data_IF_595766830407
#
_entry.id   IF_595766830407
#
_cell.length_a   1.000
_cell.length_b   1.000
_cell.length_c   1.000
_cell.angle_alpha   90.00
_cell.angle_beta   90.00
_cell.angle_gamma   90.00
#
_symmetry.space_group_name_H-M   'P 1'
#
loop_
_entity.id
_entity.type
_entity.pdbx_description
1 polymer ?
#
# COMPACT_ATOMS: atom_id res chain seq x y z
N UNK A 1 -34.47 1.07 -3.25
CA UNK A 1 -34.20 1.61 -2.42
C UNK A 1 -32.88 1.19 -1.32
N UNK A 2 -32.47 0.08 -1.19
CA UNK A 2 -31.21 -0.70 -0.29
C UNK A 2 -30.12 0.26 -0.99
N UNK A 3 -29.90 -0.23 -1.85
CA UNK A 3 -28.38 0.62 -2.61
C UNK A 3 -28.17 1.83 -2.59
N UNK A 4 -28.80 2.70 -2.18
CA UNK A 4 -28.38 3.87 -2.27
C UNK A 4 -27.80 4.36 -1.29
N UNK A 5 -28.54 3.86 0.60
CA UNK A 5 -28.08 3.95 1.88
C UNK A 5 -26.68 3.51 1.73
N UNK A 6 -25.98 2.98 0.87
CA UNK A 6 -24.41 2.17 1.44
C UNK A 6 -24.09 3.00 0.49
N UNK A 7 -24.09 3.65 -0.35
CA UNK A 7 -23.49 4.35 -1.24
C UNK A 7 -22.92 5.73 -1.51
N UNK A 8 -23.77 6.63 -0.62
CA UNK A 8 -24.05 7.98 -0.07
C UNK A 8 -22.82 8.66 0.64
N UNK A 9 -22.63 7.57 1.74
CA UNK A 9 -21.36 7.62 2.79
C UNK A 9 -19.94 7.46 2.13
N UNK A 10 -20.04 6.75 1.06
CA UNK A 10 -18.64 6.64 0.45
C UNK A 10 -18.31 8.20 -0.46
N UNK A 11 -19.80 8.09 -1.41
CA UNK A 11 -19.38 9.02 -2.25
C UNK A 11 -19.23 10.88 -1.34
N UNK A 12 -19.66 11.30 -0.27
CA UNK A 12 -19.15 11.68 1.04
C UNK A 12 -18.02 11.93 0.83
N UNK A 13 -17.71 10.46 1.23
CA UNK A 13 -16.09 10.75 1.63
C UNK A 13 -15.18 11.22 0.48
N UNK A 14 -15.95 10.38 -0.42
CA UNK A 14 -14.37 10.79 -1.96
C UNK A 14 -14.56 11.89 -2.38
N UNK A 15 -15.86 13.09 -1.98
CA UNK A 15 -16.20 14.08 -2.40
C UNK A 15 -15.09 15.08 -1.35
N UNK A 16 -15.60 14.60 -0.19
CA UNK A 16 -14.80 15.55 0.92
C UNK A 16 -12.93 15.17 0.62
N UNK A 17 -12.91 13.96 0.38
CA UNK A 17 -11.36 13.87 -0.03
C UNK A 17 -10.51 14.77 -1.29
N UNK A 18 -11.36 14.71 -3.05
CA UNK A 18 -11.52 15.62 -3.39
C UNK A 18 -11.30 17.19 -2.79
N UNK A 19 -12.22 17.44 -1.69
CA UNK A 19 -11.89 18.98 -1.44
C UNK A 19 -11.07 19.16 -0.57
N UNK A 20 -10.50 18.34 0.39
CA UNK A 20 -9.16 18.22 0.66
C UNK A 20 -8.41 18.72 0.12
N UNK A 21 -7.98 17.66 -0.73
CA UNK A 21 -7.16 17.56 -2.41
C UNK A 21 -6.59 19.30 -2.70
N UNK A 22 -7.98 19.85 -3.46
CA UNK A 22 -8.33 21.35 -3.96
C UNK A 22 -7.47 22.14 -2.45
N UNK A 23 -7.79 22.25 -1.61
CA UNK A 23 -7.92 23.60 -0.42
C UNK A 23 -6.22 23.44 -0.34
N UNK A 24 -5.39 22.26 0.33
CA UNK A 24 -4.29 22.00 0.09
C UNK A 24 -3.39 22.42 -1.04
N UNK A 25 -3.57 22.22 -2.24
CA UNK A 25 -3.64 22.75 -3.56
C UNK A 25 -3.41 24.16 -3.43
N UNK A 26 -4.21 24.99 -3.28
CA UNK A 26 -4.91 26.15 -2.73
C UNK A 26 -4.09 26.99 -2.01
N UNK A 27 -3.81 26.45 -0.35
CA UNK A 27 -2.70 26.71 0.67
C UNK A 27 -1.38 26.86 -0.26
N UNK A 28 -1.21 25.65 -0.90
CA UNK A 28 0.55 25.22 -1.28
C UNK A 28 0.80 26.52 -2.35
N UNK A 29 -0.02 27.41 -3.06
CA UNK A 29 0.55 28.06 -4.26
C UNK A 29 1.31 28.83 -4.21
N UNK A 30 1.74 30.07 -2.99
CA UNK A 30 2.70 30.82 -2.78
C UNK A 30 4.04 30.07 -2.62
N UNK A 31 4.07 28.98 -2.05
CA UNK A 31 5.35 28.56 -1.75
C UNK A 31 6.46 27.68 -3.09
N UNK A 32 5.43 27.53 -4.02
CA UNK A 32 6.18 26.12 -5.78
C UNK A 32 6.85 27.18 -6.02
N UNK A 33 6.97 28.55 -5.89
CA UNK A 33 7.95 29.36 -7.03
C UNK A 33 9.95 28.32 -7.01
N UNK A 34 10.38 28.02 -5.80
CA UNK A 34 11.70 27.74 -5.51
C UNK A 34 11.99 26.19 -6.29
N UNK A 35 11.43 25.24 -5.99
CA UNK A 35 11.95 24.17 -6.13
C UNK A 35 10.42 23.08 -6.62
N UNK A 36 9.95 23.13 -7.37
CA UNK A 36 8.95 22.25 -7.46
C UNK A 36 8.79 20.82 -7.54
N UNK A 37 9.80 19.84 -8.15
CA UNK A 37 10.03 18.83 -8.11
C UNK A 37 10.13 18.62 -6.77
N UNK A 38 10.98 19.33 -5.51
CA UNK A 38 10.98 18.94 -4.54
C UNK A 38 10.16 18.67 -3.46
N UNK A 39 8.79 19.98 -3.69
CA UNK A 39 7.63 20.03 -3.22
C UNK A 39 6.80 18.92 -3.81
N UNK A 40 6.91 19.03 -5.23
CA UNK A 40 5.54 17.95 -5.62
C UNK A 40 5.70 16.63 -5.20
N UNK A 41 7.16 15.89 -5.02
CA UNK A 41 7.54 14.70 -4.83
C UNK A 41 7.87 13.84 -3.79
N UNK A 42 8.23 14.79 -2.26
CA UNK A 42 8.36 14.72 -0.98
C UNK A 42 8.12 15.76 -0.12
N UNK A 43 7.22 17.04 -0.31
CA UNK A 43 6.92 17.91 -0.08
C UNK A 43 7.33 18.82 0.73
N UNK A 44 8.63 19.04 0.12
CA UNK A 44 9.62 20.10 0.62
C UNK A 44 9.91 19.42 2.09
N UNK A 45 10.33 18.54 2.51
CA UNK A 45 10.80 17.54 3.77
C UNK A 45 9.81 18.59 4.90
N UNK A 46 8.74 18.73 5.19
CA UNK A 46 8.15 19.49 5.99
C UNK A 46 7.16 18.61 6.79
N UNK A 47 7.09 17.76 6.85
CA UNK A 47 6.11 16.69 7.33
C UNK A 47 6.39 16.37 8.76
N UNK A 48 5.17 17.06 9.89
CA UNK A 48 5.61 16.81 11.14
C UNK A 48 5.33 15.16 11.49
N UNK A 49 5.52 14.82 12.93
CA UNK A 49 5.58 13.35 13.81
C UNK A 49 4.36 12.50 13.23
N UNK A 50 3.00 13.40 13.49
CA UNK A 50 1.65 12.62 13.11
C UNK A 50 1.53 12.72 12.39
N UNK A 51 1.49 13.39 10.77
CA UNK A 51 1.40 13.42 9.66
C UNK A 51 2.17 12.28 8.97
N UNK A 52 3.38 12.12 9.20
CA UNK A 52 4.28 11.20 8.75
C UNK A 52 3.67 9.93 9.55
N UNK A 53 3.67 9.40 10.61
CA UNK A 53 2.85 8.36 11.12
C UNK A 53 2.01 8.26 10.34
N UNK A 54 0.83 9.14 10.00
CA UNK A 54 -0.37 8.38 9.46
C UNK A 54 -0.36 8.01 8.45
N UNK A 55 0.65 8.94 7.37
CA UNK A 55 0.61 8.51 5.88
C UNK A 55 1.26 7.45 5.88
N UNK A 56 2.69 6.56 6.69
CA UNK A 56 2.99 6.08 6.68
C UNK A 56 2.06 4.81 7.06
N UNK A 57 1.24 4.45 7.64
CA UNK A 57 0.24 3.83 8.37
C UNK A 57 -0.70 3.66 7.08
N UNK A 58 -1.55 4.77 6.49
CA UNK A 58 -2.23 4.51 5.37
C UNK A 58 -1.30 4.05 4.25
N UNK A 59 -0.04 3.92 3.84
CA UNK A 59 0.71 3.59 2.81
C UNK A 59 0.87 1.87 3.12
N UNK A 60 1.41 1.58 4.13
CA UNK A 60 1.61 0.25 4.59
C UNK A 60 -0.05 -0.55 4.77
N UNK A 61 -1.05 0.40 4.84
CA UNK A 61 -2.11 -0.27 5.12
C UNK A 61 -2.82 -0.71 3.85
N UNK A 62 -3.14 -1.22 3.32
CA UNK A 62 -3.69 -1.75 1.56
C UNK A 62 -4.57 -2.07 1.60
N UNK A 63 -5.66 -2.44 0.72
CA UNK A 63 -6.51 -3.62 0.41
C UNK A 63 -5.86 -5.02 0.71
N UNK A 64 -5.21 -5.27 1.27
CA UNK A 64 -4.58 -7.16 1.43
C UNK A 64 -4.73 -6.68 2.89
N UNK A 65 -4.63 -5.35 3.53
CA UNK A 65 -5.17 -5.48 5.00
C UNK A 65 -6.31 -5.62 5.10
N UNK A 66 -7.24 -4.98 4.75
CA UNK A 66 -8.52 -5.03 4.91
C UNK A 66 -9.36 -6.14 4.07
N UNK A 67 -9.13 -6.89 2.95
CA UNK A 67 -9.62 -7.43 2.44
C UNK A 67 -8.85 -8.71 2.17
N UNK A 68 -7.93 -8.93 1.17
CA UNK A 68 -7.01 -10.05 1.26
C UNK A 68 -6.34 -10.50 2.65
N UNK A 69 -5.68 -9.79 3.26
CA UNK A 69 -5.47 -10.39 4.76
C UNK A 69 -6.90 -11.39 5.14
N UNK A 70 -8.05 -10.38 5.72
CA UNK A 70 -8.61 -11.05 6.45
C UNK A 70 -9.35 -12.45 5.73
N UNK A 71 -9.47 -11.98 4.39
CA UNK A 71 -9.69 -13.45 3.44
C UNK A 71 -8.79 -14.58 3.68
N UNK A 72 -7.59 -14.74 3.59
CA UNK A 72 -6.66 -15.12 3.97
C UNK A 72 -7.06 -15.72 5.51
N UNK A 73 -6.81 -15.09 6.26
CA UNK A 73 -7.12 -15.58 7.88
C UNK A 73 -8.40 -16.71 8.10
N UNK A 74 -9.40 -16.05 7.25
CA UNK A 74 -11.01 -16.84 7.65
C UNK A 74 -10.46 -18.36 6.70
N UNK A 75 -9.54 -18.60 5.64
CA UNK A 75 -9.34 -19.81 5.48
C UNK A 75 -8.11 -20.53 5.90
N UNK A 76 -7.25 -19.90 6.12
CA UNK A 76 -6.16 -20.43 7.10
C UNK A 76 -6.51 -20.12 8.48
N UNK A 77 -6.55 -19.93 9.05
CA UNK A 77 -6.90 -19.41 10.81
C UNK A 77 -5.55 -18.80 11.35
N UNK A 78 -5.22 -19.27 12.58
CA UNK A 78 -4.14 -19.04 13.25
C UNK A 78 -2.88 -18.88 12.67
N UNK A 79 -2.29 -19.19 11.91
CA UNK A 79 -1.45 -20.00 10.80
C UNK A 79 -1.11 -18.24 10.30
N UNK A 80 -2.15 -17.70 9.81
CA UNK A 80 -1.94 -16.68 9.16
C UNK A 80 -1.89 -15.27 10.22
N UNK A 81 -2.71 -15.31 11.55
CA UNK A 81 -2.49 -14.60 12.41
C UNK A 81 -1.15 -14.92 12.97
N UNK A 82 -0.22 -15.44 13.07
CA UNK A 82 0.97 -15.71 13.65
C UNK A 82 2.38 -15.49 12.49
N UNK A 83 1.83 -14.78 11.08
CA UNK A 83 2.62 -14.39 10.01
C UNK A 83 2.35 -12.52 10.42
N UNK A 84 0.81 -12.35 10.69
CA UNK A 84 0.67 -10.97 10.46
C UNK A 84 1.30 -9.98 11.91
N UNK A 85 2.19 -11.17 13.06
CA UNK A 85 2.81 -10.49 14.09
C UNK A 85 3.66 -9.67 13.52
N UNK A 86 4.56 -10.66 12.42
CA UNK A 86 6.13 -9.74 12.06
C UNK A 86 5.48 -8.03 11.45
N UNK A 87 4.59 -7.87 10.74
CA UNK A 87 4.36 -6.20 10.53
C UNK A 87 3.98 -5.91 11.78
N UNK A 88 4.26 -5.52 13.11
CA UNK A 88 3.68 -4.75 14.03
C UNK A 88 5.02 -4.11 14.50
N UNK A 89 6.13 -4.39 14.14
CA UNK A 89 7.38 -3.56 14.25
C UNK A 89 7.60 -3.15 13.02
N UNK A 90 7.45 -3.33 11.87
CA UNK A 90 8.06 -3.00 10.45
C UNK A 90 7.98 -1.23 10.97
N UNK A 91 7.22 -0.98 11.34
CA UNK A 91 7.42 0.61 10.85
C UNK A 91 8.16 1.24 11.79
N UNK A 92 8.27 0.66 13.16
CA UNK A 92 9.88 0.84 13.81
C UNK A 92 11.04 0.51 13.14
N UNK A 93 11.28 -0.56 12.13
CA UNK A 93 12.40 -0.70 11.39
C UNK A 93 12.41 0.19 10.46
N UNK A 94 11.30 0.28 9.62
CA UNK A 94 11.75 1.00 8.49
C UNK A 94 12.05 2.44 8.94
N UNK A 95 11.23 3.30 9.30
CA UNK A 95 11.60 4.65 10.41
C UNK A 95 12.75 4.60 10.89
N UNK A 96 12.47 4.27 12.06
CA UNK A 96 14.14 3.92 13.54
C UNK A 96 15.66 3.43 12.35
N UNK A 97 15.36 2.39 12.29
CA UNK A 97 17.27 1.42 11.64
C UNK A 97 16.97 2.43 10.53
N UNK A 98 16.40 2.12 9.14
CA UNK A 98 16.45 2.37 7.92
C UNK A 98 16.09 4.13 7.33
N UNK A 99 15.12 4.19 7.93
CA UNK A 99 14.82 6.09 7.52
C UNK A 99 15.47 6.76 8.05
N UNK A 100 16.19 6.57 9.42
CA UNK A 100 17.42 7.45 10.04
C UNK A 100 18.87 7.55 9.00
N UNK A 101 18.78 6.57 8.91
CA UNK A 101 20.27 6.38 7.69
C UNK A 101 19.80 6.72 6.66
N UNK A 102 18.92 6.66 5.98
CA UNK A 102 18.79 7.43 4.56
C UNK A 102 18.20 8.36 4.41
N UNK A 103 17.19 9.31 5.62
CA UNK A 103 17.29 10.84 5.37
C UNK A 103 18.68 11.25 5.69
N UNK A 104 19.55 10.56 6.52
CA UNK A 104 21.22 11.73 6.36
C UNK A 104 21.81 11.68 5.34
N UNK A 105 22.07 10.76 4.28
CA UNK A 105 22.25 10.65 2.97
C UNK A 105 21.59 11.18 2.17
N UNK A 106 20.55 11.50 2.02
CA UNK A 106 19.43 11.77 1.23
C UNK A 106 19.16 13.84 1.65
N UNK A 107 19.88 13.97 2.40
CA UNK A 107 19.74 15.17 3.05
C UNK A 107 21.26 15.88 2.77
N UNK A 108 22.31 15.07 2.54
CA UNK A 108 23.82 15.35 2.17
C UNK A 108 23.68 15.50 1.17
N UNK A 109 23.26 14.36 0.00
CA UNK A 109 23.27 14.32 -1.62
C UNK A 109 21.71 15.47 -2.16
N UNK A 110 21.06 15.79 -1.53
CA UNK A 110 19.79 16.84 -1.96
C UNK A 110 18.81 15.81 -2.65
N UNK A 111 19.23 14.43 -2.08
CA UNK A 111 18.12 13.59 -2.45
C UNK A 111 16.74 13.50 -2.45
N UNK A 112 15.25 13.69 -4.12
CA UNK A 112 14.59 13.48 -3.73
C UNK A 112 13.89 12.02 -3.71
N UNK A 113 14.94 11.17 -4.68
CA UNK A 113 13.65 9.85 -4.74
C UNK A 113 14.97 9.04 -4.63
N UNK A 114 14.22 7.43 -3.81
CA UNK A 114 15.52 6.58 -3.86
C UNK A 114 16.54 6.07 -5.19
N UNK A 115 15.50 6.74 -6.69
CA UNK A 115 16.68 6.57 -7.59
C UNK A 115 17.97 6.72 -7.39
N UNK A 116 18.02 8.46 -7.24
CA UNK A 116 19.38 9.13 -6.74
C UNK A 116 20.14 9.15 -5.59
N UNK A 117 19.50 8.49 -4.47
CA UNK A 117 20.05 7.80 -3.83
C UNK A 117 20.99 6.52 -4.35
N UNK A 118 20.40 5.68 -4.78
CA UNK A 118 21.25 4.20 -5.52
C UNK A 118 22.25 5.07 -7.16
N UNK A 119 21.65 6.21 -7.54
CA UNK A 119 22.89 6.63 -8.81
C UNK A 119 23.73 7.41 -8.34
N UNK A 120 23.97 8.19 -6.91
CA UNK A 120 24.79 8.77 -6.32
C UNK A 120 25.59 7.85 -5.43
N UNK A 121 25.14 6.52 -5.06
CA UNK A 121 25.95 5.51 -4.07
C UNK A 121 26.57 4.74 -4.59
N UNK A 122 26.28 4.42 -5.78
CA UNK A 122 26.68 3.81 -7.29
C UNK A 122 26.99 4.07 -8.15
N UNK A 123 27.53 5.84 -8.51
CA UNK A 123 27.75 5.99 -10.10
C UNK A 123 27.15 5.47 -11.14
N UNK A 124 25.60 4.83 -11.15
CA UNK A 124 25.46 3.98 -12.02
C UNK A 124 24.14 4.66 -12.58
N UNK A 125 23.82 5.23 -13.79
CA UNK A 125 22.53 5.27 -14.18
C UNK A 125 21.96 4.31 -15.08
N UNK A 126 22.97 3.33 -15.50
CA UNK A 126 22.18 1.82 -15.70
C UNK A 126 21.25 1.65 -14.64
N UNK A 127 22.07 1.47 -13.45
CA UNK A 127 21.29 0.78 -12.20
C UNK A 127 20.23 2.06 -11.64
N UNK A 128 20.29 3.03 -12.13
CA UNK A 128 19.15 3.87 -11.53
C UNK A 128 18.10 3.71 -13.09
N UNK A 129 18.19 3.83 -14.18
CA UNK A 129 17.19 3.50 -15.10
C UNK A 129 16.62 1.95 -14.73
N UNK A 130 17.04 1.28 -14.62
CA UNK A 130 16.73 -0.31 -14.24
C UNK A 130 15.47 -0.09 -12.88
N UNK A 131 16.33 0.96 -11.58
CA UNK A 131 15.55 1.06 -10.76
C UNK A 131 14.23 1.68 -10.75
N UNK A 132 14.45 2.42 -12.04
CA UNK A 132 12.70 3.45 -12.34
C UNK A 132 12.22 2.52 -12.95
N UNK A 133 12.68 1.36 -13.73
CA UNK A 133 11.46 0.45 -14.58
C UNK A 133 11.15 -0.56 -13.80
N UNK A 134 11.84 -0.73 -12.88
CA UNK A 134 11.28 -1.89 -11.60
C UNK A 134 10.25 -0.96 -10.91
N UNK A 135 10.25 -0.28 -10.47
CA UNK A 135 9.60 0.78 -9.70
C UNK A 135 8.39 1.19 -10.30
N UNK A 136 8.08 1.45 -11.27
CA UNK A 136 6.88 1.51 -12.39
C UNK A 136 6.48 0.07 -12.26
N UNK A 137 7.05 -0.98 -12.97
CA UNK A 137 6.61 -2.33 -13.55
C UNK A 137 6.04 -2.97 -12.04
N UNK A 138 6.31 -2.90 -10.77
CA UNK A 138 5.36 -3.89 -9.49
C UNK A 138 5.06 -2.61 -9.24
N UNK A 139 4.70 -1.33 -9.22
CA UNK A 139 4.20 -0.07 -8.14
C UNK A 139 2.60 -0.20 -9.00
N UNK A 140 2.83 -0.42 -10.70
CA UNK A 140 1.57 -0.87 -11.77
C UNK A 140 0.94 -2.21 -11.23
N UNK A 141 1.52 -3.15 -10.71
CA UNK A 141 1.05 -4.56 -10.14
C UNK A 141 0.38 -4.01 -8.49
N UNK A 142 0.92 -3.61 -7.89
CA UNK A 142 0.53 -3.38 -6.96
C UNK A 142 -0.93 -2.43 -6.56
N UNK A 143 -0.80 -1.54 -7.72
CA UNK A 143 -2.27 -0.56 -7.86
C UNK A 143 -3.24 -1.03 -8.60
N UNK A 144 -2.90 -2.89 -9.78
CA UNK A 144 -4.23 -3.16 -10.30
C UNK A 144 -4.99 -3.90 -8.50
N UNK A 145 -3.94 -4.85 -7.78
CA UNK A 145 -4.93 -5.13 -6.65
C UNK A 145 -5.24 -3.97 -5.79
N UNK A 146 -5.21 -3.04 -6.23
CA UNK A 146 -6.17 -2.45 -4.92
C UNK A 146 -7.35 -1.52 -5.72
N UNK A 147 -6.86 -1.31 -7.50
CA UNK A 147 -8.23 -1.37 -8.17
C UNK A 147 -9.39 -2.30 -8.09
N UNK A 148 -8.58 -3.65 -8.11
CA UNK A 148 -9.77 -4.59 -7.65
C UNK A 148 -10.18 -4.74 -6.80
N UNK A 149 -9.26 -4.47 -5.70
CA UNK A 149 -10.07 -4.74 -4.55
C UNK A 149 -11.60 -3.55 -4.13
N UNK A 150 -10.91 -2.08 -4.43
CA UNK A 150 -12.18 -1.21 -4.29
C UNK A 150 -13.60 -1.51 -5.13
N UNK A 151 -12.98 -1.96 -6.55
CA UNK A 151 -14.27 -2.46 -7.34
C UNK A 151 -15.02 -3.56 -6.98
N UNK A 152 -14.57 -4.38 -6.04
CA UNK A 152 -15.34 -5.88 -4.95
C UNK A 152 -15.71 -5.39 -4.39
N UNK A 153 -15.41 -4.58 -3.58
CA UNK A 153 -16.24 -3.67 -2.18
C UNK A 153 -17.07 -3.24 -2.47
N UNK A 154 -16.81 -2.17 -3.75
CA UNK A 154 -17.75 -1.54 -4.25
C UNK A 154 -19.22 -2.37 -4.99
N UNK A 155 -18.83 -3.54 -5.35
CA UNK A 155 -19.61 -4.23 -6.08
C UNK A 155 -20.68 -5.15 -4.99
N UNK A 156 -19.87 -5.55 -4.03
CA UNK A 156 -20.55 -6.54 -2.88
C UNK A 156 -21.63 -5.76 -2.18
N UNK A 157 -21.05 -4.31 -1.67
CA UNK A 157 -21.95 -3.67 -0.65
C UNK A 157 -23.06 -3.03 -1.63
N UNK A 158 -22.73 -2.04 -2.80
CA UNK A 158 -24.07 -1.26 -3.70
C UNK A 158 -24.44 -2.18 -4.34
N UNK A 159 -24.28 -3.69 -4.80
CA UNK A 159 -24.79 -4.32 -5.83
C UNK A 159 -24.99 -3.98 -7.16
N UNK A 160 -24.06 -2.48 -7.71
CA UNK A 160 -23.71 -2.15 -8.86
C UNK A 160 -22.45 -3.21 -9.78
N UNK A 161 -22.52 -3.11 -10.74
CA UNK A 161 -21.53 -3.84 -11.18
C UNK A 161 -20.12 -3.78 -10.97
N UNK A 162 -19.01 -4.81 -10.90
CA UNK A 162 -17.63 -4.78 -10.69
C UNK A 162 -16.69 -3.57 -11.56
N UNK A 163 -17.47 -3.22 -12.71
CA UNK A 163 -16.63 -1.84 -13.98
C UNK A 163 -17.01 -0.53 -13.54
N UNK A 164 -18.55 -0.70 -12.98
CA UNK A 164 -18.85 0.75 -12.48
C UNK A 164 -18.41 0.80 -11.14
N UNK A 165 -17.58 0.46 -9.89
CA UNK A 165 -17.08 0.38 -9.38
C UNK A 165 -15.73 0.91 -9.53
N UNK A 166 -15.09 -0.07 -10.35
CA UNK A 166 -13.46 -0.23 -11.06
C UNK A 166 -13.66 1.50 -11.04
N UNK A 167 -14.36 2.30 -12.17
CA UNK A 167 -14.63 3.35 -12.96
C UNK A 167 -14.34 4.30 -12.16
N UNK A 168 -15.81 4.51 -11.04
CA UNK A 168 -15.98 5.48 -10.29
C UNK A 168 -14.79 5.86 -9.53
N UNK A 169 -14.13 4.64 -9.19
CA UNK A 169 -12.99 4.75 -8.27
C UNK A 169 -11.68 4.74 -8.92
N UNK A 170 -11.01 4.83 -9.76
CA UNK A 170 -9.97 5.06 -11.12
C UNK A 170 -10.06 6.02 -11.42
N UNK A 171 -11.10 6.84 -11.69
CA UNK A 171 -11.31 8.06 -12.16
C UNK A 171 -11.01 8.88 -10.84
N UNK A 172 -11.86 9.01 -9.22
CA UNK A 172 -11.10 10.00 -8.58
C UNK A 172 -9.88 9.38 -7.96
N UNK A 173 -9.33 8.70 -7.80
CA UNK A 173 -8.22 8.60 -7.29
C UNK A 173 -7.12 8.89 -8.05
N UNK A 174 -7.52 9.17 -9.35
CA UNK A 174 -6.10 9.25 -10.50
C UNK A 174 -6.50 10.89 -10.62
N UNK A 175 -7.91 11.46 -10.61
CA UNK A 175 -7.86 12.78 -10.40
C UNK A 175 -7.17 13.69 -9.36
N UNK A 176 -7.55 13.23 -7.98
CA UNK A 176 -7.41 14.15 -6.78
C UNK A 176 -5.63 13.77 -6.53
N UNK A 177 -5.51 12.73 -7.06
CA UNK A 177 -3.59 12.73 -7.06
C UNK A 177 -2.97 13.10 -7.63
N UNK A 178 -3.35 13.40 -9.48
CA UNK A 178 -2.86 14.30 -9.89
C UNK A 178 -2.98 15.98 -9.92
N UNK A 179 -4.29 16.26 -8.84
CA UNK A 179 -3.88 17.58 -8.74
C UNK A 179 -3.29 17.65 -7.50
N UNK A 180 -3.02 17.05 -6.48
CA UNK A 180 -2.93 17.03 -4.53
C UNK A 180 -1.26 17.17 -4.77
N UNK A 181 -0.45 16.45 -5.34
CA UNK A 181 0.68 16.04 -5.57
C UNK A 181 1.24 15.71 -4.13
N UNK A 182 2.38 15.50 -3.55
CA UNK A 182 2.54 14.37 -2.50
C UNK A 182 2.57 14.84 -1.36
N UNK A 183 2.46 16.60 -0.96
CA UNK A 183 2.02 16.97 0.16
C UNK A 183 0.49 16.98 0.28
N UNK A 184 -0.66 16.89 -0.59
CA UNK A 184 -1.85 16.60 -0.74
C UNK A 184 -2.24 15.27 -0.44
N UNK A 185 -1.20 14.56 -0.91
CA UNK A 185 -1.54 13.15 -0.86
C UNK A 185 -1.51 12.26 0.95
N UNK A 186 -0.27 12.67 1.16
CA UNK A 186 0.30 13.44 2.71
C UNK A 186 -0.75 13.64 3.98
N UNK A 187 -1.44 14.43 3.78
CA UNK A 187 -2.67 14.90 4.56
C UNK A 187 -4.01 13.96 4.24
N UNK A 188 -3.99 13.63 2.83
CA UNK A 188 -5.34 13.22 2.75
C UNK A 188 -5.06 11.22 3.23
N UNK A 189 -3.98 11.58 3.05
CA UNK A 189 -3.48 9.79 3.63
C UNK A 189 -3.96 9.74 5.23
N UNK A 190 -3.34 10.80 6.20
CA UNK A 190 -3.63 10.79 7.46
C UNK A 190 -4.87 10.45 7.56
N UNK A 191 -6.14 11.60 7.03
CA UNK A 191 -7.85 11.14 7.14
C UNK A 191 -8.03 9.95 6.32
N UNK A 192 -7.52 9.43 5.55
CA UNK A 192 -7.67 7.99 5.56
C UNK A 192 -7.29 7.12 6.49
N UNK A 193 -5.90 7.21 7.27
CA UNK A 193 -5.34 6.35 8.16
C UNK A 193 -6.89 6.21 9.33
N UNK A 194 -7.27 7.26 9.59
CA UNK A 194 -8.23 8.17 11.04
C UNK A 194 -9.44 7.15 10.21
N UNK A 195 -9.85 7.04 8.86
CA UNK A 195 -11.03 6.11 8.37
C UNK A 195 -11.15 4.63 8.94
N UNK A 196 -10.10 4.62 8.03
CA UNK A 196 -9.70 2.67 8.32
C UNK A 196 -9.39 2.51 9.90
N UNK A 197 -8.70 3.11 10.81
CA UNK A 197 -9.21 2.67 12.05
C UNK A 197 -10.57 2.50 12.71
N UNK A 198 -11.66 4.13 12.27
CA UNK A 198 -13.00 3.64 12.37
C UNK A 198 -13.63 2.35 11.49
N UNK A 199 -13.35 2.26 10.91
CA UNK A 199 -14.26 1.27 9.67
C UNK A 199 -13.62 -0.12 10.57
N UNK A 200 -12.12 -0.38 10.88
CA UNK A 200 -11.68 -1.52 11.31
C UNK A 200 -12.51 -1.58 13.23
N UNK A 201 -12.78 -1.01 13.25
CA UNK A 201 -13.30 -1.27 14.95
C UNK A 201 -14.64 -1.17 14.89
N UNK A 202 -15.83 -0.76 13.81
CA UNK A 202 -16.98 -0.99 13.36
C UNK A 202 -17.17 -2.36 12.98
N UNK A 203 -16.89 -2.65 12.68
CA UNK A 203 -16.22 -4.31 11.54
C UNK A 203 -16.28 -5.08 13.09
N UNK A 204 -15.43 -4.72 13.52
CA UNK A 204 -14.99 -5.67 14.89
C UNK A 204 -16.16 -5.63 15.72
N UNK A 205 -16.67 -5.21 16.06
CA UNK A 205 -17.61 -4.68 17.51
C UNK A 205 -19.23 -5.24 16.61
N UNK A 206 -19.52 -5.09 15.62
CA UNK A 206 -20.84 -5.38 14.71
C UNK A 206 -20.14 -6.87 14.69
N UNK A 207 -19.43 -7.37 14.54
CA UNK A 207 -19.17 -8.53 14.03
C UNK A 207 -19.26 -10.07 15.47
N UNK A 208 -18.96 -9.12 16.66
CA UNK A 208 -19.22 -9.57 17.81
C UNK A 208 -21.00 -9.75 18.13
N UNK A 209 -21.13 -8.91 17.86
CA UNK A 209 -22.29 -8.71 18.35
C UNK A 209 -23.50 -9.55 17.44
N UNK A 210 -23.51 -9.44 16.42
CA UNK A 210 -24.28 -10.66 15.44
C UNK A 210 -23.35 -12.29 15.54
N UNK A 211 -22.31 -12.29 15.49
CA UNK A 211 -21.15 -13.85 16.27
C UNK A 211 -22.57 -14.07 17.36
N UNK A 212 -23.05 -13.20 18.66
CA UNK A 212 -23.29 -13.52 19.80
C UNK A 212 -22.37 -13.87 20.93
N UNK A 213 -21.34 -12.96 20.85
CA UNK A 213 -19.84 -12.66 21.46
C UNK A 213 -18.74 -13.34 21.16
N UNK A 214 -17.98 -12.68 21.93
CA UNK A 214 -16.44 -13.43 21.16
C UNK A 214 -16.54 -15.04 21.55
N UNK A 215 -16.93 -15.44 22.76
CA UNK A 215 -17.20 -17.16 23.68
C UNK A 215 -17.81 -17.75 22.54
N UNK A 216 -18.77 -17.23 21.94
CA UNK A 216 -19.83 -18.07 20.99
C UNK A 216 -19.00 -18.54 20.10
N UNK A 217 -18.33 -17.46 19.04
CA UNK A 217 -17.79 -17.46 17.59
C UNK A 217 -16.59 -18.29 17.79
N UNK A 218 -15.71 -18.32 19.23
CA UNK A 218 -14.88 -19.45 19.28
C UNK A 218 -15.18 -20.63 20.00
N UNK A 219 -16.31 -20.47 20.58
CA UNK A 219 -16.86 -22.20 20.65
C UNK A 219 -17.03 -23.01 19.43
N UNK A 220 -17.87 -21.98 18.54
CA UNK A 220 -18.10 -22.62 17.33
C UNK A 220 -17.06 -22.56 16.35
N UNK A 221 -16.15 -22.05 16.48
CA UNK A 221 -14.68 -22.33 15.71
C UNK A 221 -14.00 -23.60 16.09
N UNK A 222 -14.00 -23.39 17.24
CA UNK A 222 -13.26 -25.05 18.21
C UNK A 222 -14.33 -25.98 17.99
N UNK A 223 -15.29 -25.84 17.92
CA UNK A 223 -15.93 -27.21 17.45
C UNK A 223 -16.26 -27.79 16.25
N UNK A 224 -16.23 -26.87 15.46
CA UNK A 224 -16.23 -27.36 13.74
C UNK A 224 -14.92 -27.22 13.16
N UNK A 225 -13.84 -26.17 13.05
CA UNK A 225 -12.97 -26.04 12.61
C UNK A 225 -11.28 -25.81 13.16
N UNK A 226 -11.67 -26.96 14.23
CA UNK A 226 -10.03 -26.80 15.32
C UNK A 226 -8.97 -26.98 14.93
N UNK A 227 -8.49 -27.43 13.20
CA UNK A 227 -7.56 -27.00 12.44
C UNK A 227 -6.67 -25.58 12.65
N UNK A 228 -8.04 -24.60 12.54
CA UNK A 228 -7.61 -23.54 12.19
C UNK A 228 -6.98 -22.51 13.67
N UNK A 229 -7.05 -23.25 15.17
CA UNK A 229 -6.69 -22.48 16.16
C UNK A 229 -5.02 -22.94 16.25
N UNK A 230 -4.91 -23.80 15.67
CA UNK A 230 -3.26 -24.86 15.84
C UNK A 230 -2.47 -23.72 14.83
N UNK A 231 -1.11 -23.73 15.41
CA UNK A 231 -0.15 -22.38 14.80
C UNK A 231 0.48 -22.26 13.47
N UNK A 232 -0.07 -23.50 12.56
CA UNK A 232 0.43 -23.68 11.19
C UNK A 232 -1.19 -24.65 10.43
N UNK A 233 -2.21 -24.76 11.29
CA UNK A 233 -3.67 -24.56 10.62
C UNK A 233 -3.51 -26.36 9.83
N UNK A 234 -3.04 -27.41 10.94
CA UNK A 234 -2.88 -28.58 10.70
C UNK A 234 -2.23 -28.80 9.06
N UNK A 235 -1.33 -27.57 8.69
CA UNK A 235 -0.24 -27.87 7.28
C UNK A 235 -0.83 -27.05 6.13
N UNK A 236 -1.76 -26.58 6.87
CA UNK A 236 -2.67 -25.48 5.49
C UNK A 236 -1.67 -24.33 4.98
N UNK A 237 -0.58 -24.03 6.18
CA UNK A 237 0.57 -23.01 6.17
C UNK A 237 1.75 -23.72 6.43
N UNK A 238 2.46 -24.37 5.03
CA UNK A 238 3.61 -24.59 5.41
C UNK A 238 4.75 -24.06 5.77
N UNK A 239 5.48 -24.38 6.71
CA UNK A 239 6.88 -23.79 7.53
C UNK A 239 7.35 -22.74 6.29
N UNK A 240 8.31 -23.42 5.33
CA UNK A 240 8.45 -22.44 4.09
C UNK A 240 7.91 -21.33 3.75
N UNK A 241 6.33 -21.51 3.42
CA UNK A 241 5.51 -20.16 3.29
C UNK A 241 5.57 -19.54 4.46
N UNK A 242 5.39 -19.85 5.81
CA UNK A 242 5.82 -18.91 6.88
C UNK A 242 6.71 -18.71 7.01
N UNK A 243 7.97 -18.80 6.89
CA UNK A 243 9.06 -18.22 6.79
C UNK A 243 9.00 -16.95 6.16
N UNK A 244 8.71 -17.62 4.91
CA UNK A 244 9.05 -16.65 3.40
C UNK A 244 8.06 -15.26 3.31
N UNK A 245 6.92 -15.79 4.07
CA UNK A 245 5.82 -14.16 4.27
C UNK A 245 6.49 -13.20 5.64
N UNK A 246 7.19 -14.26 6.76
CA UNK A 246 7.48 -13.52 7.98
C UNK A 246 8.97 -12.77 7.34
N UNK A 247 9.92 -13.01 6.24
CA UNK A 247 11.17 -12.26 5.42
C UNK A 247 10.29 -10.98 4.58
N UNK A 248 9.35 -11.49 4.19
CA UNK A 248 8.77 -11.12 2.68
C UNK A 248 7.69 -9.49 3.52
N UNK A 249 7.11 -9.67 4.55
CA UNK A 249 5.84 -8.29 4.74
C UNK A 249 6.68 -8.06 6.04
N UNK A 250 8.00 -8.56 6.56
CA UNK A 250 8.64 -8.26 7.98
C UNK A 250 10.18 -7.05 7.40
N UNK A 251 10.66 -7.99 7.15
CA UNK A 251 11.96 -7.84 6.71
C UNK A 251 12.22 -7.01 5.79
N UNK A 252 11.90 -7.23 4.56
CA UNK A 252 12.01 -7.03 3.19
C UNK A 252 11.69 -5.62 2.82
N UNK A 253 10.41 -5.49 3.67
CA UNK A 253 9.56 -4.01 3.34
C UNK A 253 10.43 -3.14 4.06
N UNK A 254 11.64 -3.11 3.96
CA UNK A 254 12.51 -2.06 4.80
C UNK A 254 13.08 -1.63 3.63
N UNK A 255 12.93 -1.51 2.83
CA UNK A 255 13.61 -1.05 1.40
C UNK A 255 12.84 -1.63 0.65
N UNK A 256 11.77 -1.38 0.80
CA UNK A 256 10.63 -0.50 -0.18
C UNK A 256 10.43 0.97 -0.78
N UNK A 257 10.72 1.31 -2.09
CA UNK A 257 10.47 2.78 -2.98
C UNK A 257 9.54 3.62 -1.67
N UNK A 258 8.52 3.61 -1.80
CA UNK A 258 7.68 3.94 -1.21
C UNK A 258 7.69 4.51 0.87
N UNK A 259 8.55 3.38 0.87
CA UNK A 259 8.67 3.49 2.31
C UNK A 259 10.22 4.28 2.66
N UNK A 260 11.20 4.14 1.42
CA UNK A 260 12.19 5.22 1.99
C UNK A 260 11.45 6.58 1.23
N UNK A 261 10.83 7.12 0.75
CA UNK A 261 9.82 8.29 0.52
C UNK A 261 9.68 9.30 1.75
N UNK A 262 8.64 8.21 2.37
CA UNK A 262 8.40 8.78 3.89
C UNK A 262 9.73 8.69 4.70
N UNK A 263 10.99 7.87 4.73
CA UNK A 263 11.95 8.14 5.19
C UNK A 263 12.74 10.02 5.27
N UNK A 264 12.45 9.60 4.11
CA UNK A 264 13.17 11.70 3.03
C UNK A 264 11.97 12.42 3.52
N UNK A 265 11.16 12.57 4.02
CA UNK A 265 10.27 13.26 3.72
C UNK A 265 9.99 14.23 4.96
N UNK A 266 10.37 13.72 6.51
CA UNK A 266 10.36 14.12 7.66
C UNK A 266 11.12 15.84 8.05
N UNK A 267 10.32 16.11 8.58
CA UNK A 267 10.78 17.70 9.10
C UNK A 267 12.15 17.80 9.89
N UNK A 268 12.21 17.08 11.04
CA UNK A 268 13.02 16.93 11.91
C UNK A 268 13.10 15.47 12.93
N UNK A 269 14.17 15.16 13.62
CA UNK A 269 14.34 14.18 14.54
C UNK A 269 13.42 13.82 15.27
N UNK A 270 12.78 14.75 15.95
CA UNK A 270 12.08 14.83 16.78
C UNK A 270 10.32 14.28 16.38
N UNK A 271 10.00 14.74 15.09
CA UNK A 271 9.16 14.39 14.34
C UNK A 271 9.21 12.70 13.52
N UNK A 272 10.46 12.63 13.06
CA UNK A 272 10.90 10.89 12.56
C UNK A 272 10.59 10.18 13.65
N UNK A 273 10.92 10.47 15.23
CA UNK A 273 10.88 9.68 16.50
C UNK A 273 9.36 9.40 16.93
N UNK A 274 8.38 10.61 16.64
CA UNK A 274 6.86 10.54 17.51
C UNK A 274 6.53 9.39 16.10
N UNK A 275 7.01 10.42 14.82
CA UNK A 275 6.27 9.03 13.81
C UNK A 275 6.37 7.44 13.84
N UNK A 276 7.87 7.49 14.32
CA UNK A 276 8.16 5.26 14.71
C UNK A 276 7.37 5.22 15.30
N UNK A 277 7.02 6.07 16.99
CA UNK A 277 6.39 5.09 18.27
C UNK A 277 4.59 5.56 17.73
N UNK A 278 3.98 6.33 16.99
CA UNK A 278 2.54 6.63 16.53
C UNK A 278 2.69 4.93 15.67
N UNK A 279 3.03 5.25 14.89
CA UNK A 279 3.08 4.40 13.54
C UNK A 279 2.77 3.01 13.98
N UNK A 280 4.05 2.77 14.85
CA UNK A 280 4.35 1.58 15.08
C UNK A 280 2.75 0.71 15.97
N UNK A 281 2.52 1.88 16.57
CA UNK A 281 0.99 1.03 17.53
C UNK A 281 0.37 0.57 17.03
N UNK A 282 -0.15 1.92 15.75
CA UNK A 282 -0.82 1.81 14.53
C UNK A 282 -1.06 1.09 14.05
N UNK A 283 -0.12 0.86 13.38
CA UNK A 283 0.31 -0.73 12.38
C UNK A 283 0.02 -2.27 13.34
N UNK A 284 0.26 -1.95 14.19
CA UNK A 284 0.42 -3.12 14.84
C UNK A 284 -1.27 -3.49 15.17
N UNK A 285 -1.71 -2.66 15.67
CA UNK A 285 -3.04 -2.70 16.19
C UNK A 285 -4.40 -2.95 15.23
N UNK A 286 -4.10 -2.04 13.86
CA UNK A 286 -4.66 -1.98 12.91
C UNK A 286 -4.51 -3.75 11.93
N UNK A 287 -3.02 -3.74 11.99
CA UNK A 287 -3.08 -5.21 11.15
C UNK A 287 -3.31 -6.62 12.11
N UNK A 288 -3.25 -6.29 13.59
CA UNK A 288 -3.87 -7.72 14.59
C UNK A 288 -5.37 -7.57 14.07
N UNK A 289 -5.91 -6.30 14.69
CA UNK A 289 -7.30 -6.43 14.37
C UNK A 289 -8.00 -6.58 13.26
N UNK A 290 -7.58 -6.60 11.97
CA UNK A 290 -8.13 -6.94 10.94
C UNK A 290 -7.51 -8.43 10.34
N UNK A 291 -6.65 -8.96 10.75
CA UNK A 291 -6.58 -10.57 10.39
C UNK A 291 -7.20 -11.09 11.88
N UNK A 292 -7.38 -10.83 12.77
CA UNK A 292 -8.52 -11.03 13.58
C UNK A 292 -9.95 -11.30 13.27
N UNK A 293 -10.15 -10.37 12.69
CA UNK A 293 -11.84 -10.47 11.92
C UNK A 293 -11.52 -11.33 10.86
N UNK A 294 -10.70 -11.62 10.49
CA UNK A 294 -10.77 -12.83 9.48
C UNK A 294 -11.00 -14.13 10.14
N UNK A 295 -10.17 -14.09 11.02
CA UNK A 295 -10.31 -15.52 11.92
C UNK A 295 -11.98 -15.59 12.27
N UNK A 296 -12.37 -14.70 13.07
CA UNK A 296 -13.64 -14.67 13.64
C UNK A 296 -14.73 -14.74 12.73
N UNK A 297 -14.24 -14.37 11.72
CA UNK A 297 -15.32 -14.08 10.57
C UNK A 297 -16.16 -15.25 10.53
N UNK A 298 -15.01 -16.60 10.37
CA UNK A 298 -15.31 -17.91 10.32
C UNK A 298 -16.47 -18.67 11.35
N UNK A 299 -16.47 -18.20 12.10
CA UNK A 299 -17.52 -17.73 13.10
C UNK A 299 -18.95 -17.20 13.03
N UNK A 300 -19.50 -16.76 11.88
CA UNK A 300 -20.24 -15.72 11.27
C UNK A 300 -20.90 -16.40 10.42
N UNK A 301 -19.61 -16.25 9.48
CA UNK A 301 -19.81 -16.42 7.79
C UNK A 301 -19.43 -18.06 7.52
N UNK A 302 -20.79 -19.26 8.23
CA UNK A 302 -20.32 -20.39 8.41
C UNK A 302 -20.54 -21.47 7.52
N UNK A 303 -20.65 -20.73 6.35
CA UNK A 303 -20.77 -21.34 4.34
C UNK A 303 -19.58 -21.83 3.95
N UNK A 304 -19.59 -22.19 3.05
CA UNK A 304 -18.41 -23.00 2.43
C UNK A 304 -17.58 -21.90 1.41
N UNK A 305 -16.92 -21.50 1.04
CA UNK A 305 -15.75 -20.38 -0.23
C UNK A 305 -16.85 -20.73 -1.34
N UNK A 306 -17.40 -21.62 -1.66
CA UNK A 306 -18.23 -21.85 -3.02
C UNK A 306 -19.29 -21.08 -2.62
N UNK A 307 -20.24 -21.10 -1.69
CA UNK A 307 -21.34 -20.32 -1.27
C UNK A 307 -21.22 -18.98 -1.48
N UNK A 308 -19.57 -18.45 -0.77
CA UNK A 308 -19.16 -16.72 -0.89
C UNK A 308 -18.27 -16.42 -2.24
N UNK A 309 -18.81 -17.56 -3.33
CA UNK A 309 -18.29 -17.16 -4.90
C UNK A 309 -17.16 -17.17 -4.94
N UNK A 310 -16.65 -18.21 -4.06
CA UNK A 310 -15.03 -19.18 -4.41
C UNK A 310 -14.09 -18.60 -4.17
N UNK A 311 -13.58 -17.07 -3.81
CA UNK A 311 -12.94 -16.10 -3.36
C UNK A 311 -12.98 -16.04 -2.15
N UNK A 312 -11.97 -15.89 -1.24
CA UNK A 312 -11.52 -15.23 -0.02
C UNK A 312 -11.61 -14.06 0.02
N UNK A 313 -11.45 -13.00 -1.40
CA UNK A 313 -10.98 -11.66 -1.61
C UNK A 313 -12.93 -11.58 -0.87
N UNK A 314 -14.04 -12.07 -0.90
CA UNK A 314 -15.43 -12.20 -1.15
C UNK A 314 -15.45 -11.58 0.67
N UNK A 315 -14.97 -12.69 1.51
CA UNK A 315 -15.00 -12.81 3.07
C UNK A 315 -15.26 -11.39 3.32
N UNK A 316 -14.52 -10.40 3.33
CA UNK A 316 -14.63 -9.40 3.99
C UNK A 316 -15.68 -8.27 4.02
N UNK A 317 -15.85 -8.23 2.17
CA UNK A 317 -17.38 -7.35 2.00
C UNK A 317 -18.70 -7.90 2.76
N UNK A 318 -18.61 -9.57 2.36
CA UNK A 318 -20.01 -10.34 3.22
C UNK A 318 -19.42 -10.26 4.29
N UNK A 319 -18.71 -10.39 5.10
CA UNK A 319 -18.55 -9.70 6.44
C UNK A 319 -19.49 -8.45 7.05
N UNK A 320 -19.12 -7.61 6.35
CA UNK A 320 -19.58 -6.37 6.61
C UNK A 320 -21.17 -6.41 6.28
N UNK A 321 -21.65 -6.79 5.15
CA UNK A 321 -23.17 -6.78 5.11
C UNK A 321 -23.95 -7.87 5.49
N UNK A 322 -23.27 -9.01 6.24
CA UNK A 322 -23.89 -9.89 7.19
C UNK A 322 -23.97 -9.19 8.30
N UNK A 323 -23.35 -8.35 9.03
CA UNK A 323 -23.34 -7.87 10.26
C UNK A 323 -23.92 -6.69 10.62
N UNK A 324 -23.88 -6.30 9.22
CA UNK A 324 -24.34 -4.20 9.96
C UNK A 324 -25.77 -4.15 9.11
N UNK A 325 -26.09 -2.99 9.55
CA UNK A 325 -27.35 -2.16 8.72
C UNK A 325 -26.72 -1.46 7.37
N UNK A 326 -27.84 -1.40 6.22
CA UNK A 326 -27.04 -0.44 4.94
C UNK A 326 -26.43 1.09 5.54
N UNK A 327 -26.99 1.19 6.75
CA UNK A 327 -26.24 2.50 6.99
C UNK A 327 -24.49 2.58 7.56
N UNK A 328 -24.50 1.58 8.42
CA UNK A 328 -23.73 1.20 9.26
C UNK A 328 -22.50 0.22 8.18
N UNK A 329 -22.85 -0.22 7.25
CA UNK A 329 -22.41 -1.21 6.11
C UNK A 329 -21.44 -0.21 5.49
N UNK A 330 -22.25 1.07 5.15
CA UNK A 330 -21.57 1.97 4.02
C UNK A 330 -20.39 3.15 4.50
N UNK A 331 -20.74 2.82 6.06
CA UNK A 331 -19.74 4.48 6.69
C UNK A 331 -18.49 2.76 6.86
N UNK A 332 -18.47 1.96 7.33
CA UNK A 332 -17.25 0.93 7.52
C UNK A 332 -16.53 0.91 6.33
N UNK A 333 -17.38 0.29 5.14
CA UNK A 333 -16.71 0.27 3.47
C UNK A 333 -15.83 1.56 3.63
N UNK A 334 -15.96 2.29 4.01
CA UNK A 334 -15.08 3.82 3.77
C UNK A 334 -13.84 2.89 4.34
N UNK A 335 -13.25 2.74 5.15
CA UNK A 335 -12.14 1.82 5.46
C UNK A 335 -11.04 1.51 4.40
N UNK A 336 -11.67 0.44 3.96
CA UNK A 336 -11.42 -0.06 2.99
C UNK A 336 -10.91 0.53 1.56
N UNK A 337 -11.82 1.09 1.59
CA UNK A 337 -11.59 2.31 0.29
C UNK A 337 -10.56 3.64 0.52
N UNK A 338 -10.65 4.02 1.81
CA UNK A 338 -9.34 4.91 2.19
C UNK A 338 -8.34 4.06 1.76
N UNK A 339 -7.85 2.68 2.07
CA UNK A 339 -6.34 2.28 2.44
C UNK A 339 -6.50 1.78 0.71
N UNK A 340 -7.34 1.58 0.00
CA UNK A 340 -7.05 1.67 -1.19
C UNK A 340 -6.64 2.75 -2.09
N UNK A 341 -7.72 4.02 -1.93
CA UNK A 341 -7.20 5.24 -2.12
C UNK A 341 -5.82 5.62 -1.85
N UNK A 342 -5.55 5.57 -0.41
CA UNK A 342 -4.00 6.28 -0.18
C UNK A 342 -3.05 5.55 -0.39
N UNK A 343 -3.28 4.09 -1.16
CA UNK A 343 -2.52 3.40 -1.28
C UNK A 343 -1.61 3.75 -3.00
N UNK A 344 -3.05 3.75 -3.97
CA UNK A 344 -2.88 4.17 -4.84
C UNK A 344 -2.38 5.17 -4.85
N UNK A 345 -2.84 6.61 -4.87
CA UNK A 345 -2.33 7.86 -4.92
C UNK A 345 -0.22 8.07 -4.52
N UNK A 346 -0.40 7.41 -3.68
CA UNK A 346 1.54 7.63 -3.40
C UNK A 346 2.11 6.46 -4.09
N UNK A 347 1.45 5.75 -4.84
CA UNK A 347 2.36 4.60 -5.82
C UNK A 347 2.13 5.27 -7.12
N UNK A 348 1.20 5.89 -7.53
CA UNK A 348 0.74 6.72 -8.51
C UNK A 348 1.91 8.29 -8.86
N UNK A 349 1.78 8.72 -7.70
CA UNK A 349 2.83 9.39 -7.25
C UNK A 349 4.74 9.19 -7.56
N UNK A 350 4.71 8.14 -6.62
CA UNK A 350 6.05 7.32 -7.01
C UNK A 350 6.96 6.93 -8.10
N UNK A 351 5.84 6.37 -9.07
CA UNK A 351 5.97 6.11 -10.56
C UNK A 351 6.11 7.25 -11.98
N UNK A 352 5.40 8.12 -11.08
CA UNK A 352 5.60 9.27 -12.43
C UNK A 352 6.69 10.26 -11.82
N UNK A 353 7.41 9.92 -10.58
CA UNK A 353 8.53 10.62 -10.36
C UNK A 353 9.51 9.76 -10.63
N UNK A 354 9.56 8.70 -10.65
CA UNK A 354 10.55 7.62 -11.25
C UNK A 354 10.61 7.82 -12.91
N UNK A 355 9.86 8.13 -13.34
CA UNK A 355 9.67 8.04 -15.02
C UNK A 355 9.99 9.63 -15.54
N UNK A 356 9.42 10.80 -14.62
CA UNK A 356 9.67 12.13 -14.75
C UNK A 356 10.89 12.75 -14.45
N UNK A 357 11.19 12.33 -12.82
CA UNK A 357 12.39 13.15 -12.39
C UNK A 357 13.50 12.07 -12.39
N UNK A 358 13.17 10.84 -12.23
CA UNK A 358 14.69 10.23 -12.64
C UNK A 358 15.08 9.73 -13.72
N UNK A 359 14.37 9.47 -15.11
CA UNK A 359 14.36 9.47 -16.44
C UNK A 359 14.84 10.82 -16.96
N UNK A 360 13.66 11.34 -17.56
CA UNK A 360 13.16 12.62 -18.22
C UNK A 360 14.41 13.69 -17.60
N UNK A 361 13.87 14.34 -16.81
CA UNK A 361 14.94 15.55 -16.29
C UNK A 361 16.38 14.96 -16.27
N UNK A 362 16.76 14.04 -15.73
CA UNK A 362 17.94 13.50 -15.62
C UNK A 362 18.87 13.33 -17.03
N UNK A 363 18.18 12.70 -17.84
CA UNK A 363 18.32 12.62 -19.26
C UNK A 363 18.51 14.28 -19.75
N UNK A 364 17.94 15.30 -20.04
CA UNK A 364 17.60 16.63 -20.22
C UNK A 364 18.94 17.31 -18.97
N UNK A 365 19.28 16.94 -18.04
CA UNK A 365 20.38 17.45 -17.38
C UNK A 365 21.34 17.17 -17.84
N UNK A 366 21.74 16.26 -18.12
CA UNK A 366 23.19 15.37 -18.98
C UNK A 366 22.76 16.36 -20.52
N UNK A 367 21.93 16.59 -20.92
CA UNK A 367 22.40 17.25 -22.37
C UNK A 367 22.21 18.78 -22.13
N UNK A 368 22.42 19.31 -20.87
CA UNK A 368 22.24 20.47 -20.25
C UNK A 368 21.31 21.56 -21.03
N UNK A 369 20.45 20.41 -20.72
CA UNK A 369 18.84 21.09 -21.32
C UNK A 369 17.74 21.74 -19.86
N UNK A 370 17.90 22.89 -19.88
CA UNK A 370 17.04 23.31 -18.59
C UNK A 370 15.48 23.18 -19.05
N UNK A 371 14.67 22.44 -17.98
CA UNK A 371 13.35 22.08 -18.12
C UNK A 371 12.48 23.25 -16.96
N UNK A 372 11.18 23.39 -17.71
CA UNK A 372 10.88 24.95 -16.76
C UNK A 372 9.43 23.96 -15.90
N UNK A 373 9.10 24.57 -15.01
CA UNK A 373 8.55 23.90 -13.69
C UNK A 373 7.46 23.53 -14.30
N UNK A 374 6.50 24.15 -15.12
CA UNK A 374 5.21 23.96 -16.19
C UNK A 374 5.38 22.90 -17.19
N UNK A 375 6.80 22.23 -18.21
CA UNK A 375 6.82 21.38 -18.55
C UNK A 375 6.68 19.89 -17.28
N UNK A 376 7.86 20.59 -16.26
CA UNK A 376 7.98 18.95 -15.45
C UNK A 376 6.52 18.40 -14.73
N UNK A 377 5.72 20.08 -14.42
CA UNK A 377 4.12 19.59 -13.85
C UNK A 377 3.40 18.70 -14.76
N UNK A 378 3.17 19.30 -15.80
CA UNK A 378 2.15 18.77 -16.96
C UNK A 378 2.81 17.34 -17.23
N UNK A 379 4.49 17.22 -17.55
CA UNK A 379 4.83 15.53 -17.78
C UNK A 379 4.13 14.60 -16.87
N UNK A 380 4.51 15.00 -15.65
CA UNK A 380 3.69 14.60 -14.07
C UNK A 380 2.85 13.97 -14.16
N UNK A 381 1.92 15.07 -14.50
CA UNK A 381 0.06 14.99 -14.24
C UNK A 381 -0.17 14.04 -15.59
N UNK A 382 0.64 14.25 -16.54
CA UNK A 382 0.41 13.11 -17.80
C UNK A 382 0.71 11.67 -17.39
N UNK A 383 1.81 11.59 -16.76
CA UNK A 383 2.34 9.99 -16.73
C UNK A 383 1.19 9.92 -15.56
N UNK A 384 1.50 10.41 -14.47
CA UNK A 384 -0.17 9.93 -13.22
C UNK A 384 -1.44 9.56 -14.31
N UNK A 385 -2.14 9.74 -15.11
CA UNK A 385 -3.17 9.87 -15.81
C UNK A 385 -2.92 8.31 -16.50
N UNK A 386 -2.03 8.39 -17.37
CA UNK A 386 -1.28 7.53 -18.01
C UNK A 386 -1.23 6.30 -17.50
N UNK A 387 -0.37 6.08 -16.55
CA UNK A 387 -0.70 5.18 -15.79
C UNK A 387 -1.78 4.65 -14.75
N UNK A 388 -2.62 5.44 -13.91
CA UNK A 388 -3.72 5.45 -13.98
C UNK A 388 -4.50 4.87 -15.13
N UNK A 389 -4.92 5.09 -16.20
CA UNK A 389 -5.43 4.46 -16.85
C UNK A 389 -5.01 3.11 -17.54
N UNK A 390 -4.04 2.75 -17.65
CA UNK A 390 -3.28 1.75 -17.87
C UNK A 390 -3.36 0.50 -16.55
N UNK A 391 -3.49 0.92 -15.37
CA UNK A 391 -3.84 -0.25 -14.51
C UNK A 391 -5.34 -0.31 -14.53
N UNK A 392 -5.91 0.19 -14.65
CA UNK A 392 -7.45 0.28 -14.91
C UNK A 392 -7.70 -0.85 -16.39
N UNK A 393 -7.56 -0.81 -17.04
CA UNK A 393 -7.45 -1.64 -18.24
C UNK A 393 -7.06 -2.86 -17.87
N UNK A 394 -5.94 -3.04 -16.80
CA UNK A 394 -5.49 -4.36 -16.20
C UNK A 394 -6.50 -5.26 -15.46
N UNK A 395 -6.65 -4.06 -14.51
CA UNK A 395 -8.06 -4.30 -13.63
C UNK A 395 -9.50 -4.75 -14.08
N UNK A 396 -9.67 -4.37 -15.29
CA UNK A 396 -10.76 -5.01 -15.69
C UNK A 396 -11.05 -6.54 -15.85
N UNK A 397 -9.86 -7.01 -16.17
CA UNK A 397 -9.69 -8.59 -16.17
C UNK A 397 -8.69 -8.84 -14.98
N UNK A 398 -8.70 -9.12 -13.85
CA UNK A 398 -7.39 -9.57 -12.98
C UNK A 398 -7.27 -10.86 -12.73
N UNK A 399 -5.83 -10.79 -13.21
CA UNK A 399 -4.88 -12.24 -13.15
C UNK A 399 -5.21 -13.15 -12.07
N UNK A 400 -5.41 -12.35 -10.31
CA UNK A 400 -5.48 -13.24 -9.47
C UNK A 400 -6.09 -12.71 -8.31
N UNK A 401 -6.22 -13.39 -7.19
CA UNK A 401 -6.56 -12.69 -6.37
C UNK A 401 -5.48 -11.77 -5.44
N UNK A 402 -6.30 -10.91 -4.80
CA UNK A 402 -6.12 -9.00 -4.10
C UNK A 402 -4.14 -9.91 -3.61
N UNK A 403 -4.22 -10.80 -2.74
CA UNK A 403 -2.76 -11.34 -2.01
C UNK A 403 -1.92 -11.54 -2.95
N UNK A 404 -2.08 -12.47 -3.70
CA UNK A 404 -1.39 -13.05 -5.00
C UNK A 404 -0.40 -11.68 -5.59
N UNK A 405 -1.89 -10.88 -6.19
CA UNK A 405 -0.84 -10.14 -6.77
C UNK A 405 -0.21 -8.84 -6.07
N UNK A 406 -0.60 -8.84 -5.00
CA UNK A 406 0.51 -7.38 -4.25
C UNK A 406 1.71 -8.28 -3.24
N UNK A 407 1.36 -9.75 -3.07
CA UNK A 407 3.11 -10.21 -3.05
C UNK A 407 3.60 -10.45 -4.03
N UNK A 408 3.48 -10.86 -5.30
CA UNK A 408 4.12 -10.76 -6.37
C UNK A 408 5.27 -9.21 -7.10
N UNK A 409 4.04 -8.40 -6.78
CA UNK A 409 4.56 -7.16 -6.76
C UNK A 409 5.51 -6.52 -5.20
N UNK A 410 5.60 -6.93 -4.48
CA UNK A 410 6.50 -6.48 -3.22
C UNK A 410 7.67 -7.72 -3.40
N UNK A 411 7.14 -8.62 -3.22
CA UNK A 411 8.39 -9.96 -3.95
C UNK A 411 9.42 -9.07 -4.75
N UNK A 412 9.04 -9.06 -5.79
CA UNK A 412 9.89 -8.01 -6.96
C UNK A 412 10.43 -7.01 -6.88
N UNK A 413 9.60 -5.96 -5.94
CA UNK A 413 10.35 -5.01 -5.69
C UNK A 413 11.26 -4.95 -4.44
N UNK A 414 11.14 -5.54 -3.52
CA UNK A 414 12.24 -6.39 -2.36
C UNK A 414 13.17 -6.65 -3.11
N UNK A 415 13.01 -7.94 -3.92
CA UNK A 415 14.36 -8.31 -4.64
C UNK A 415 15.15 -7.44 -5.29
N UNK A 416 14.22 -6.33 -5.84
CA UNK A 416 15.36 -5.23 -6.37
C UNK A 416 16.57 -4.58 -6.08
N UNK A 417 15.57 -3.88 -4.55
CA UNK A 417 16.08 -3.13 -3.47
C UNK A 417 16.76 -3.52 -2.68
N UNK A 418 16.22 -4.50 -1.90
CA UNK A 418 16.95 -4.95 -0.44
C UNK A 418 18.08 -4.89 -0.53
N UNK A 419 18.67 -5.67 -1.02
CA UNK A 419 20.38 -5.70 -1.10
C UNK A 419 21.18 -4.35 -1.59
N UNK A 420 20.78 -3.85 -2.59
CA UNK A 420 21.37 -3.06 -3.48
C UNK A 420 21.09 -1.63 -2.07
N UNK A 421 20.26 -1.51 -1.66
CA UNK A 421 19.95 -0.49 -0.48
C UNK A 421 20.46 -0.65 0.95
N UNK A 422 20.79 -2.07 1.32
CA UNK A 422 21.06 -2.56 2.60
C UNK A 422 22.70 -2.19 2.31
N UNK A 423 23.28 -2.97 1.39
CA UNK A 423 24.49 -2.61 0.99
C UNK A 423 25.33 -1.41 0.96
N UNK A 424 24.34 -0.62 0.10
CA UNK A 424 24.57 0.52 -0.27
C UNK A 424 24.47 1.68 0.74
N UNK A 425 24.15 1.34 1.98
CA UNK A 425 23.89 2.23 3.32
C UNK A 425 24.96 2.14 3.85
N UNK A 426 25.17 0.44 4.68
CA UNK A 426 25.79 -0.35 5.34
C UNK A 426 27.13 -1.05 5.07
N UNK A 427 27.68 -1.34 3.90
CA UNK A 427 28.99 -1.74 3.49
C UNK A 427 29.36 -0.56 2.51
N UNK A 428 30.52 -0.35 2.87
CA UNK A 428 31.67 0.08 2.06
C UNK A 428 32.42 -0.23 0.60
N UNK A 429 32.34 -1.48 0.73
CA UNK A 429 32.93 -2.13 -0.52
C UNK A 429 31.72 -2.38 -1.30
N UNK A 430 30.56 -2.54 -0.91
CA UNK A 430 29.30 -2.18 -2.19
C UNK A 430 29.82 -1.69 -3.42
N UNK A 431 29.63 -2.07 -4.65
CA UNK A 431 30.09 -2.09 -6.05
C UNK A 431 28.74 -1.46 -6.95
N UNK A 432 29.48 -0.83 -7.75
CA UNK A 432 28.69 -0.72 -9.00
C UNK A 432 27.49 -2.39 -9.43
N UNK A 433 28.70 -2.93 -10.01
CA UNK A 433 28.74 -4.52 -10.50
C UNK A 433 27.91 -5.25 -9.90
N UNK A 434 28.38 -5.16 -8.57
CA UNK A 434 27.41 -6.29 -7.52
C UNK A 434 26.26 -5.72 -7.55
N UNK A 435 25.33 -4.44 -7.33
CA UNK A 435 24.49 -3.85 -7.49
C UNK A 435 23.37 -4.59 -8.44
N UNK A 436 24.31 -3.83 -9.89
CA UNK A 436 23.23 -4.57 -10.68
C UNK A 436 23.20 -5.81 -11.17
N UNK A 437 23.68 -6.38 -10.96
CA UNK A 437 23.85 -8.08 -11.04
C UNK A 437 22.66 -8.30 -10.06
N UNK A 438 22.87 -7.73 -8.87
CA UNK A 438 21.66 -7.99 -7.36
C UNK A 438 20.32 -7.94 -7.72
N UNK A 439 20.32 -6.33 -8.48
CA UNK A 439 19.15 -5.87 -8.72
C UNK A 439 18.15 -6.58 -10.34
N UNK A 440 19.00 -6.39 -11.15
CA UNK A 440 18.65 -7.11 -12.44
C UNK A 440 18.54 -8.79 -12.44
N UNK A 441 19.83 -9.49 -11.96
CA UNK A 441 19.74 -11.06 -12.02
C UNK A 441 18.77 -11.53 -10.76
N UNK A 442 18.72 -10.87 -9.58
CA UNK A 442 17.51 -10.76 -9.04
C UNK A 442 15.98 -10.95 -9.45
N UNK A 443 15.51 -9.74 -10.35
CA UNK A 443 14.28 -9.63 -10.38
C UNK A 443 14.00 -10.60 -11.85
N UNK A 444 15.16 -10.67 -12.29
CA UNK A 444 15.15 -11.83 -13.22
C UNK A 444 14.98 -13.65 -12.49
N UNK A 445 15.60 -13.87 -11.69
CA UNK A 445 15.10 -14.90 -11.00
C UNK A 445 14.45 -14.96 -10.73
N UNK A 446 13.63 -13.61 -10.08
CA UNK A 446 12.22 -13.87 -9.69
C UNK A 446 11.20 -14.13 -10.27
N UNK A 447 11.38 -13.59 -11.33
CA UNK A 447 10.37 -12.98 -12.59
C UNK A 447 9.97 -14.48 -13.20
N UNK A 448 11.35 -15.58 -13.18
CA UNK A 448 11.31 -16.83 -14.03
C UNK A 448 11.17 -17.59 -12.74
N UNK A 449 10.93 -17.75 -11.83
CA UNK A 449 10.76 -18.25 -11.05
C UNK A 449 9.22 -18.46 -10.13
N UNK A 450 8.43 -17.31 -11.02
CA UNK A 450 7.08 -17.39 -10.73
C UNK A 450 6.24 -17.60 -11.90
N UNK A 451 6.75 -17.40 -12.77
CA UNK A 451 6.84 -18.07 -14.43
C UNK A 451 6.25 -19.38 -14.84
N UNK A 452 7.56 -20.14 -13.41
CA UNK A 452 7.56 -21.41 -13.73
C UNK A 452 6.15 -22.37 -13.10
N UNK A 453 6.63 -21.30 -11.57
CA UNK A 453 5.27 -21.88 -10.65
C UNK A 453 3.89 -21.75 -11.20
N UNK A 454 3.82 -20.77 -12.28
CA UNK A 454 2.58 -21.17 -12.57
C UNK A 454 1.89 -22.12 -13.62
N UNK A 455 3.21 -22.62 -14.31
CA UNK A 455 3.05 -23.91 -14.98
C UNK A 455 3.09 -25.12 -14.65
N UNK A 456 3.29 -25.13 -12.93
CA UNK A 456 3.07 -26.35 -12.04
C UNK A 456 2.01 -26.62 -11.10
#
# INVERSE_FOLDING_TARGET
MGNFFHLWPVLLFLAFMLGVSFWVQRASRGDRQQNFAKDYFIGGRSLGGFVLAMTTVATYSSVSTFVGGPGMAWAIGYGWLYMAIVQVVVIFLVLGIFGKKIAMVSRKIDAVTVVDVIRSRYQSDLLANISALVIVAFFCATMVAQFVGAAKLFEAVTGFSYVTGLTLFGLIVVFYTTVGGFKGVAITDAICAVAMIIGLFILFFSMLETGGGYERIMTHIQTNHPDMLEPLSRGKMPISLYISQWLLVGVCTLALPQSVVRGISYKNTKALHNAMIIGTVVIGAMTLIATWIGVLSKGVLTDTLQAYGGSVDNITPLTIIGTMDPFWAGITIIGPIAATISTVSSLLLASSSAIIKDVYMHECSKRHKTVSNNTIRLFSMGATVILGLGVYFIAIAPPSVIWKINMFAFGGLETAFFWVLIFGLFWKKANRTGAVFAMAGGVLAYCTTMALQIKF
#
